data_IF_486875302392
#
_entry.id   IF_486875302392
#
_cell.length_a   1.000
_cell.length_b   1.000
_cell.length_c   1.000
_cell.angle_alpha   90.00
_cell.angle_beta   90.00
_cell.angle_gamma   90.00
#
_symmetry.space_group_name_H-M   'P 1'
#
loop_
_entity.id
_entity.type
_entity.pdbx_description
1 polymer ?
#
# COMPACT_ATOMS: atom_id res chain seq x y z
N UNK A 1 14.21 -40.12 2.95
CA UNK A 1 13.16 -39.54 2.83
C UNK A 1 13.12 -38.29 2.68
N UNK A 2 12.75 -37.25 1.66
CA UNK A 2 12.96 -35.88 0.89
C UNK A 2 12.49 -35.04 2.19
N UNK A 3 13.29 -33.72 2.23
CA UNK A 3 13.06 -32.72 3.13
C UNK A 3 12.06 -31.86 2.09
N UNK A 4 10.77 -31.94 2.08
CA UNK A 4 10.38 -30.65 1.91
C UNK A 4 10.69 -29.01 1.91
N UNK A 5 11.63 -28.40 1.27
CA UNK A 5 11.88 -27.18 1.17
C UNK A 5 10.63 -26.22 1.55
N UNK A 6 9.89 -25.72 2.88
CA UNK A 6 9.19 -24.66 2.71
C UNK A 6 9.52 -23.66 2.35
N UNK A 7 8.85 -22.71 1.64
CA UNK A 7 9.33 -21.28 1.70
C UNK A 7 8.92 -20.46 2.77
N UNK A 8 9.65 -19.80 3.10
CA UNK A 8 9.54 -18.88 4.58
C UNK A 8 8.00 -18.18 4.62
N UNK A 9 7.67 -18.54 5.77
CA UNK A 9 6.12 -17.75 5.92
C UNK A 9 6.34 -16.27 5.73
N UNK A 10 5.37 -15.69 4.77
CA UNK A 10 4.38 -14.31 4.68
C UNK A 10 4.60 -14.01 6.34
N UNK A 11 5.69 -12.58 6.58
CA UNK A 11 5.48 -11.95 7.75
C UNK A 11 4.84 -10.68 8.14
N UNK A 12 4.02 -9.90 8.92
CA UNK A 12 4.07 -8.78 8.71
C UNK A 12 4.92 -7.83 9.99
N UNK A 13 5.15 -6.85 9.83
CA UNK A 13 5.98 -5.92 10.94
C UNK A 13 5.74 -4.48 10.59
N UNK A 14 5.56 -3.80 11.61
CA UNK A 14 5.95 -2.15 11.41
C UNK A 14 7.44 -1.67 10.60
N UNK A 15 7.13 -0.97 9.82
CA UNK A 15 8.30 -0.48 9.35
C UNK A 15 9.15 0.29 10.24
N UNK A 16 10.42 0.37 10.10
CA UNK A 16 11.19 0.91 10.69
C UNK A 16 11.99 2.12 9.77
N UNK A 17 12.66 2.37 10.19
CA UNK A 17 14.01 3.62 9.17
C UNK A 17 14.80 3.39 8.69
N UNK A 18 15.24 1.64 9.37
CA UNK A 18 16.54 0.83 8.66
C UNK A 18 15.70 0.18 7.50
N UNK A 19 14.67 -0.06 6.89
CA UNK A 19 13.87 -0.37 6.53
C UNK A 19 13.43 0.54 5.35
N UNK A 20 13.74 1.61 5.16
CA UNK A 20 13.47 2.41 4.01
C UNK A 20 15.03 2.47 2.75
N UNK A 21 15.87 2.07 3.08
CA UNK A 21 17.09 1.61 1.46
C UNK A 21 16.00 0.84 0.45
N UNK A 22 15.72 -0.46 1.46
CA UNK A 22 14.84 -1.64 0.60
C UNK A 22 13.35 -0.86 -0.17
N UNK A 23 12.73 -0.05 0.80
CA UNK A 23 11.20 0.14 0.55
C UNK A 23 11.50 1.37 -0.74
N UNK A 24 12.86 2.15 -0.76
CA UNK A 24 12.64 3.10 -1.44
C UNK A 24 13.17 2.46 -2.80
N UNK A 25 14.08 1.54 -2.90
CA UNK A 25 13.89 1.03 -4.13
C UNK A 25 13.03 0.12 -4.81
N UNK A 26 12.12 -0.61 -3.94
CA UNK A 26 11.07 -1.12 -4.75
C UNK A 26 9.77 -0.13 -4.94
N UNK A 27 10.40 1.22 -4.43
CA UNK A 27 9.24 2.11 -5.24
C UNK A 27 9.41 2.52 -6.22
N UNK A 28 11.11 3.23 -6.02
CA UNK A 28 11.33 3.64 -7.72
C UNK A 28 11.37 2.69 -9.01
N UNK A 29 11.04 0.98 -8.82
CA UNK A 29 10.87 0.57 -9.39
C UNK A 29 9.38 -0.12 -9.92
N UNK A 30 8.86 0.53 -9.20
CA UNK A 30 7.41 0.57 -9.31
C UNK A 30 6.72 1.40 -9.85
N UNK A 31 6.62 2.67 -9.85
CA UNK A 31 6.24 4.04 -10.27
C UNK A 31 7.21 5.14 -10.76
N UNK A 32 6.14 5.57 -11.58
CA UNK A 32 6.94 6.37 -12.81
C UNK A 32 7.26 7.76 -11.38
N UNK A 33 6.11 8.29 -10.44
CA UNK A 33 6.11 9.22 -9.79
C UNK A 33 6.35 8.57 -8.28
N UNK A 34 7.97 8.04 -7.91
CA UNK A 34 7.76 7.29 -7.16
C UNK A 34 8.23 8.52 -5.84
N UNK A 35 7.94 8.30 -4.27
CA UNK A 35 7.95 8.77 -2.88
C UNK A 35 9.46 8.83 -2.87
N UNK A 36 10.11 9.53 -1.97
CA UNK A 36 11.26 10.12 -1.69
C UNK A 36 11.22 9.10 0.30
N UNK A 37 12.35 9.08 0.04
CA UNK A 37 13.42 9.12 1.43
C UNK A 37 12.51 9.35 2.30
N UNK A 38 12.10 11.19 2.09
CA UNK A 38 11.53 12.19 2.81
C UNK A 38 10.01 12.03 3.27
N UNK A 39 9.51 11.95 1.93
CA UNK A 39 8.16 11.60 2.41
C UNK A 39 7.56 10.22 3.43
N UNK A 40 8.58 8.78 2.93
CA UNK A 40 8.29 7.72 4.60
C UNK A 40 9.15 8.28 5.47
N UNK A 41 9.98 9.01 5.81
CA UNK A 41 10.22 9.22 7.16
C UNK A 41 9.74 10.24 7.85
N UNK A 42 8.99 11.10 6.63
CA UNK A 42 7.64 11.59 7.55
C UNK A 42 6.42 11.41 7.88
N UNK A 43 6.40 10.03 7.27
CA UNK A 43 5.38 9.59 7.60
C UNK A 43 5.36 8.26 9.06
N UNK A 44 6.98 7.93 9.21
CA UNK A 44 6.85 7.63 10.45
C UNK A 44 7.35 8.07 11.40
N UNK A 45 7.85 9.48 11.06
CA UNK A 45 7.54 10.50 12.28
C UNK A 45 6.14 11.06 12.75
N UNK A 46 5.17 10.98 11.73
CA UNK A 46 4.02 11.69 11.93
C UNK A 46 3.64 10.30 12.64
N UNK A 47 3.44 9.12 12.61
CA UNK A 47 3.09 8.15 13.95
C UNK A 47 2.05 7.58 12.79
N UNK A 48 2.11 7.09 11.71
CA UNK A 48 1.13 6.80 10.31
C UNK A 48 1.00 5.14 10.26
N UNK A 49 0.72 4.78 10.40
CA UNK A 49 0.92 2.96 10.87
C UNK A 49 1.45 2.55 9.37
N UNK A 50 2.69 2.22 9.14
CA UNK A 50 3.69 1.97 7.98
C UNK A 50 3.96 0.52 8.50
N UNK A 51 3.86 -0.41 7.27
CA UNK A 51 3.75 -1.75 7.55
C UNK A 51 4.93 -1.90 6.07
N UNK A 52 5.93 -3.38 6.16
CA UNK A 52 6.13 -3.92 5.71
C UNK A 52 5.90 -5.54 5.70
N UNK A 53 5.80 -6.34 4.72
CA UNK A 53 5.95 -8.00 4.50
C UNK A 53 6.94 -8.51 4.29
N UNK A 54 6.92 -9.73 4.15
CA UNK A 54 8.69 -10.07 4.16
C UNK A 54 8.49 -11.80 4.43
N UNK A 55 9.63 -12.29 3.58
CA UNK A 55 9.58 -13.61 3.74
C UNK A 55 11.50 -14.11 4.04
N UNK A 56 11.83 -14.35 4.75
CA UNK A 56 13.19 -14.55 5.47
C UNK A 56 14.05 -13.54 4.82
N UNK A 57 13.41 -12.12 5.73
CA UNK A 57 14.31 -11.18 5.90
C UNK A 57 13.94 -10.44 4.50
N UNK A 58 13.82 -10.81 3.33
CA UNK A 58 13.83 -9.84 2.14
C UNK A 58 12.05 -8.99 2.63
N UNK A 59 11.86 -7.72 1.83
CA UNK A 59 10.69 -7.40 2.01
C UNK A 59 10.16 -7.29 1.09
N UNK A 60 8.93 -8.11 0.55
CA UNK A 60 8.22 -8.02 -0.35
C UNK A 60 7.09 -7.46 -0.93
N UNK A 61 6.69 -6.38 0.16
CA UNK A 61 6.05 -5.25 -0.04
C UNK A 61 5.55 -4.86 0.81
N UNK A 62 4.71 -3.26 1.05
CA UNK A 62 4.48 -2.19 2.09
C UNK A 62 3.46 -1.76 1.59
N UNK A 63 2.84 -1.33 3.06
CA UNK A 63 1.73 -0.01 2.80
C UNK A 63 1.71 0.60 3.71
N UNK A 64 1.54 2.09 3.70
CA UNK A 64 0.81 2.74 4.68
C UNK A 64 -0.08 3.44 4.75
N UNK A 65 -0.94 3.70 5.76
CA UNK A 65 -2.38 3.87 6.12
C UNK A 65 -2.08 5.16 7.46
N UNK A 66 -3.20 6.38 7.47
CA UNK A 66 -2.94 7.05 8.40
C UNK A 66 -4.80 6.79 9.22
N UNK A 67 -4.68 7.36 10.12
CA UNK A 67 -5.88 7.18 11.03
C UNK A 67 -6.35 8.19 11.72
N UNK A 68 -7.35 9.20 11.68
CA UNK A 68 -7.84 10.13 12.52
C UNK A 68 -9.16 10.31 12.41
N UNK A 69 -8.88 10.21 14.04
CA UNK A 69 -10.45 9.66 14.25
C UNK A 69 -11.10 8.87 13.76
N UNK A 70 -12.33 8.31 13.36
CA UNK A 70 -13.77 7.06 12.77
C UNK A 70 -12.79 7.40 11.29
N UNK A 71 -12.03 8.04 10.34
CA UNK A 71 -11.50 7.92 9.40
C UNK A 71 -9.90 7.86 9.49
N UNK A 72 -9.94 6.48 8.20
CA UNK A 72 -8.38 6.02 7.77
C UNK A 72 -8.01 6.33 6.56
N UNK A 73 -6.79 6.38 5.62
CA UNK A 73 -6.77 6.70 4.62
C UNK A 73 -5.46 6.16 3.90
N UNK A 74 -5.49 5.20 3.16
CA UNK A 74 -4.71 4.19 2.53
C UNK A 74 -3.54 5.26 1.27
N UNK A 75 -2.28 5.23 1.93
CA UNK A 75 -1.82 6.01 1.21
C UNK A 75 -0.66 5.81 0.05
N UNK A 76 -0.08 4.88 0.37
CA UNK A 76 0.31 3.81 0.09
C UNK A 76 0.62 2.36 -0.12
N UNK A 77 0.57 1.44 -1.15
CA UNK A 77 0.69 0.47 -1.19
C UNK A 77 1.45 -0.70 -2.38
N UNK A 78 2.52 -1.39 -2.26
CA UNK A 78 3.04 -1.66 -3.58
C UNK A 78 3.69 -3.09 -2.96
N UNK A 79 3.51 -4.00 -3.74
CA UNK A 79 4.45 -5.20 -4.10
C UNK A 79 5.64 -5.32 -5.13
N UNK A 80 6.58 -6.06 -4.36
CA UNK A 80 7.89 -6.05 -5.16
C UNK A 80 7.57 -6.07 -6.48
N UNK A 81 8.18 -6.16 -7.66
CA UNK A 81 7.53 -6.47 -8.96
C UNK A 81 8.04 -7.75 -9.37
N UNK A 82 9.23 -8.43 -8.44
CA UNK A 82 9.18 -10.05 -9.07
C UNK A 82 8.05 -10.93 -8.16
N UNK A 83 7.76 -9.95 -7.08
CA UNK A 83 6.31 -10.86 -6.37
C UNK A 83 5.07 -10.90 -6.56
N UNK A 84 4.61 -9.84 -7.49
CA UNK A 84 3.64 -9.34 -7.98
C UNK A 84 2.78 -10.51 -8.66
N UNK A 85 1.41 -11.03 -8.80
CA UNK A 85 0.76 -11.52 -9.55
C UNK A 85 0.86 -13.30 -8.46
N UNK A 86 0.85 -12.97 -6.89
CA UNK A 86 1.01 -14.26 -6.56
C UNK A 86 0.02 -13.66 -5.15
N UNK A 87 -0.93 -12.66 -5.01
CA UNK A 87 -1.94 -12.57 -4.05
C UNK A 87 -1.29 -11.43 -3.04
N UNK A 88 0.02 -11.32 -2.62
CA UNK A 88 0.53 -10.55 -1.93
C UNK A 88 -0.33 -9.36 -1.69
N UNK A 89 -0.33 -8.55 -2.85
CA UNK A 89 -1.25 -6.96 -2.56
C UNK A 89 -2.65 -7.25 -1.88
N UNK A 90 -3.19 -8.18 -2.08
CA UNK A 90 -4.49 -8.57 -1.02
C UNK A 90 -4.16 -8.78 0.39
N UNK A 91 -3.24 -9.49 0.46
CA UNK A 91 -3.08 -10.12 1.61
C UNK A 91 -2.49 -8.36 2.61
N UNK A 92 -1.85 -7.69 1.95
CA UNK A 92 -1.04 -6.71 2.41
C UNK A 92 -2.26 -5.67 2.51
N UNK A 93 -3.08 -5.81 1.66
CA UNK A 93 -4.38 -4.94 1.68
C UNK A 93 -5.32 -5.21 2.82
N UNK A 94 -5.30 -6.23 3.00
CA UNK A 94 -6.45 -7.07 4.01
C UNK A 94 -5.80 -6.83 5.60
N UNK A 95 -4.46 -7.02 5.67
CA UNK A 95 -3.67 -6.43 6.99
C UNK A 95 -3.98 -4.97 7.43
N UNK A 96 -4.02 -4.18 6.27
CA UNK A 96 -3.85 -2.53 6.77
C UNK A 96 -4.89 -2.46 6.93
N UNK A 97 -6.05 -3.02 6.01
CA UNK A 97 -7.47 -3.11 6.95
C UNK A 97 -8.22 -3.51 8.30
N UNK A 98 -7.53 -4.33 8.72
CA UNK A 98 -7.08 -5.01 9.93
C UNK A 98 -6.54 -4.14 10.88
N UNK A 99 -5.70 -3.29 10.67
CA UNK A 99 -5.34 -2.27 11.38
C UNK A 99 -6.02 -0.93 11.53
N UNK A 100 -6.51 -0.43 10.56
CA UNK A 100 -7.56 0.65 10.57
C UNK A 100 -8.55 0.18 11.57
N UNK A 101 -9.14 -1.29 11.38
CA UNK A 101 -10.21 -1.28 12.71
C UNK A 101 -9.67 -1.55 13.70
N UNK A 102 -8.50 -2.08 14.32
CA UNK A 102 -7.63 -2.04 15.38
C UNK A 102 -7.85 -0.81 15.73
N UNK A 103 -7.76 0.46 15.11
CA UNK A 103 -7.78 1.76 15.42
C UNK A 103 -9.09 2.85 15.42
N UNK A 104 -10.14 1.86 15.37
CA UNK A 104 -11.22 1.78 15.53
C UNK A 104 -12.26 2.49 14.43
N UNK A 105 -11.61 3.08 13.43
CA UNK A 105 -12.03 3.57 11.69
C UNK A 105 -12.68 2.73 11.43
N UNK A 106 -13.73 3.77 10.94
CA UNK A 106 -15.28 3.16 10.47
C UNK A 106 -15.47 3.47 8.98
N UNK A 107 -14.00 3.67 7.92
CA UNK A 107 -13.93 4.04 6.76
C UNK A 107 -13.28 4.29 6.79
N UNK A 108 -12.34 3.45 5.36
CA UNK A 108 -10.90 3.70 4.57
C UNK A 108 -11.47 4.33 3.18
N UNK A 109 -10.38 5.43 3.06
CA UNK A 109 -10.50 6.08 1.86
C UNK A 109 -9.62 5.60 0.98
N UNK A 110 -8.87 6.40 -0.24
CA UNK A 110 -7.78 6.04 -1.28
C UNK A 110 -7.81 6.72 -2.46
N UNK A 111 -7.20 7.38 -2.95
CA UNK A 111 -7.11 8.04 -4.53
C UNK A 111 -5.95 7.30 -5.40
N UNK A 112 -6.60 6.74 -6.60
CA UNK A 112 -5.84 5.50 -7.65
C UNK A 112 -6.41 6.55 -8.60
N UNK A 113 -5.13 6.24 -9.45
CA UNK A 113 -5.53 6.64 -10.75
C UNK A 113 -6.18 5.73 -11.34
N UNK A 114 -6.94 6.12 -12.26
CA UNK A 114 -7.98 5.67 -13.58
C UNK A 114 -7.00 4.83 -14.50
N UNK A 115 -5.16 4.63 -15.02
CA UNK A 115 -4.90 4.15 -15.52
C UNK A 115 -4.14 2.79 -14.54
N UNK A 116 -4.51 2.80 -13.98
CA UNK A 116 -3.83 1.98 -12.59
C UNK A 116 -5.06 0.66 -12.78
N UNK A 117 -4.66 -0.31 -13.57
CA UNK A 117 -5.83 -1.07 -13.42
C UNK A 117 -6.17 -1.90 -13.07
N UNK A 118 -4.98 -2.34 -12.36
CA UNK A 118 -4.51 -3.43 -11.35
C UNK A 118 -4.88 -3.22 -10.24
N UNK A 119 -4.36 -2.08 -9.75
CA UNK A 119 -4.67 -1.49 -8.55
C UNK A 119 -6.07 -1.15 -8.18
N UNK A 120 -6.96 -0.76 -9.32
CA UNK A 120 -8.59 -0.70 -9.22
C UNK A 120 -8.98 -2.35 -9.22
N UNK A 121 -8.59 -3.14 -10.05
CA UNK A 121 -9.28 -4.68 -9.30
C UNK A 121 -8.92 -5.20 -8.26
N UNK A 122 -7.68 -4.99 -7.64
CA UNK A 122 -7.34 -4.84 -5.98
C UNK A 122 -8.43 -4.28 -5.31
N UNK A 123 -8.83 -3.32 -5.38
CA UNK A 123 -9.62 -2.22 -4.55
C UNK A 123 -10.73 -2.70 -4.58
N UNK A 124 -11.65 -3.19 -5.98
CA UNK A 124 -12.72 -3.62 -6.06
C UNK A 124 -13.00 -5.08 -5.96
N UNK A 125 -12.21 -5.90 -5.68
CA UNK A 125 -12.08 -6.63 -4.89
C UNK A 125 -12.19 -7.36 -3.72
N UNK A 126 -12.10 -6.25 -3.16
CA UNK A 126 -11.93 -5.59 -1.66
C UNK A 126 -12.87 -4.51 -1.07
N UNK A 127 -14.02 -4.79 -2.09
CA UNK A 127 -15.26 -3.52 -1.78
C UNK A 127 -15.18 -2.52 -1.27
N UNK A 128 -14.16 -1.48 -2.09
CA UNK A 128 -13.87 -0.63 -2.04
C UNK A 128 -15.04 0.12 -3.36
N UNK A 129 -15.72 1.23 -3.11
CA UNK A 129 -16.67 1.79 -3.98
C UNK A 129 -15.99 3.00 -4.57
N UNK A 130 -16.46 3.52 -5.50
CA UNK A 130 -15.88 5.36 -6.38
C UNK A 130 -17.11 5.90 -5.73
N UNK A 131 -16.62 6.82 -4.99
CA UNK A 131 -17.04 8.17 -4.31
C UNK A 131 -17.08 9.45 -5.43
N UNK A 132 -15.85 9.01 -6.41
CA UNK A 132 -16.21 10.84 -6.97
C UNK A 132 -14.36 10.45 -7.78
N UNK A 133 -13.97 11.70 -8.23
CA UNK A 133 -12.71 12.01 -8.86
C UNK A 133 -12.22 13.71 -8.11
N UNK A 134 -11.30 13.48 -8.19
CA UNK A 134 -10.34 14.82 -8.68
C UNK A 134 -9.33 15.06 -9.27
N UNK A 135 -9.72 15.74 -10.19
CA UNK A 135 -9.27 16.67 -11.62
C UNK A 135 -7.82 16.80 -11.72
N UNK A 136 -7.10 16.45 -12.43
CA UNK A 136 -5.59 16.93 -12.27
C UNK A 136 -4.44 16.71 -11.69
N UNK A 137 -5.13 15.47 -10.60
CA UNK A 137 -4.28 15.45 -9.23
C UNK A 137 -3.00 14.85 -9.38
N UNK A 138 -2.45 13.82 -10.48
CA UNK A 138 -1.63 13.02 -10.47
C UNK A 138 -1.01 13.55 -11.76
N UNK A 139 0.35 13.97 -11.69
CA UNK A 139 1.24 14.19 -13.14
C UNK A 139 1.55 13.11 -13.57
N UNK A 140 1.39 13.41 -15.17
CA UNK A 140 1.03 12.12 -16.42
C UNK A 140 1.37 12.71 -17.37
N UNK A 141 2.44 12.39 -17.83
CA UNK A 141 3.67 12.89 -18.96
C UNK A 141 3.59 13.71 -18.71
N UNK A 142 3.29 14.85 -19.94
CA UNK A 142 3.31 16.18 -20.33
C UNK A 142 2.48 16.65 -19.67
N UNK A 143 1.01 16.00 -19.09
CA UNK A 143 0.22 16.55 -18.80
C UNK A 143 -0.28 16.19 -17.24
N UNK A 144 -1.40 16.03 -17.25
CA UNK A 144 -1.92 15.29 -15.67
C UNK A 144 -3.28 14.57 -15.46
N UNK A 145 -3.58 13.39 -14.81
CA UNK A 145 -3.99 12.62 -14.84
C UNK A 145 -5.14 12.67 -13.09
N UNK A 146 -6.40 12.46 -13.79
CA UNK A 146 -7.62 12.62 -12.62
C UNK A 146 -7.45 11.78 -11.48
N UNK A 147 -7.39 11.59 -10.56
CA UNK A 147 -7.52 10.79 -9.23
C UNK A 147 -8.99 10.33 -9.15
N UNK A 148 -9.49 8.65 -8.35
CA UNK A 148 -10.37 8.12 -8.35
C UNK A 148 -10.39 8.25 -7.15
N UNK A 149 -11.48 9.04 -6.75
CA UNK A 149 -11.69 8.59 -4.43
C UNK A 149 -12.45 7.41 -4.57
N UNK A 150 -11.95 6.11 -3.98
CA UNK A 150 -12.57 5.27 -3.38
C UNK A 150 -12.55 5.07 -2.05
N UNK A 151 -13.95 4.26 -1.37
CA UNK A 151 -13.73 4.65 0.10
C UNK A 151 -14.55 2.70 -0.31
N UNK A 152 -14.12 2.32 1.74
CA UNK A 152 -15.00 1.04 1.77
C UNK A 152 -15.13 1.13 3.23
N UNK A 153 -16.72 1.15 3.97
CA UNK A 153 -17.59 1.32 5.17
C UNK A 153 -16.56 -0.17 5.67
N UNK A 154 -16.36 0.42 6.60
CA UNK A 154 -15.40 -1.18 8.25
C UNK A 154 -15.86 -1.41 8.75
#
# INVERSE_FOLDING_TARGET
>A
MSAILKEPALDFRPMQETDLPEVIEIERRSYPHPWTQVIFSDCLQAGYSCWVCGRGGSIEGYGVISVAGDESHLLNICVRPESQQQGLGKKLLSHLITIARRHNAEVIFLEVRPSNVAARRLYEAADFNELGNRRDYYPSGEGREDALILARTL
#
